data_IF_553548834586
#
_entry.id   IF_553548834586
#
_cell.length_a   1.000
_cell.length_b   1.000
_cell.length_c   1.000
_cell.angle_alpha   90.00
_cell.angle_beta   90.00
_cell.angle_gamma   90.00
#
_symmetry.space_group_name_H-M   'P 1'
#
loop_
_entity.id
_entity.type
_entity.pdbx_description
1 polymer ?
#
# COMPACT_ATOMS: atom_id res chain seq x y z
N UNK A 1 25.39 2.94 12.35
CA UNK A 1 24.07 3.53 12.68
C UNK A 1 22.80 3.65 11.26
N UNK A 2 23.41 4.38 10.18
CA UNK A 2 22.83 3.91 8.87
C UNK A 2 21.66 3.16 8.66
N UNK A 3 22.58 1.72 8.85
CA UNK A 3 21.71 0.44 8.40
C UNK A 3 20.30 0.52 9.19
N UNK A 4 20.31 0.07 10.74
CA UNK A 4 19.47 0.50 11.48
C UNK A 4 18.03 1.29 11.04
N UNK A 5 18.78 2.66 10.85
CA UNK A 5 17.43 3.64 11.07
C UNK A 5 16.75 3.61 9.06
N UNK A 6 17.55 3.12 8.22
CA UNK A 6 16.77 2.92 7.02
C UNK A 6 16.19 1.37 7.52
N UNK A 7 16.64 0.45 8.20
CA UNK A 7 15.50 -0.69 8.82
C UNK A 7 14.04 -0.52 9.38
N UNK A 8 14.34 0.31 10.80
CA UNK A 8 13.56 1.01 11.10
C UNK A 8 12.27 1.91 10.61
N UNK A 9 12.62 3.04 9.36
CA UNK A 9 12.15 3.37 8.90
C UNK A 9 11.23 2.65 7.57
N UNK A 10 11.87 1.39 7.24
CA UNK A 10 11.13 0.40 6.03
C UNK A 10 9.82 0.04 6.56
N UNK A 11 10.48 -0.69 8.28
CA UNK A 11 8.85 -1.18 8.81
C UNK A 11 8.00 0.31 9.73
N UNK A 12 8.75 0.70 9.97
CA UNK A 12 7.36 2.76 9.99
C UNK A 12 6.71 2.96 9.07
N UNK A 13 6.96 2.83 7.71
CA UNK A 13 6.36 2.93 6.80
C UNK A 13 5.06 1.68 6.17
N UNK A 14 5.79 0.64 6.83
CA UNK A 14 4.96 -0.51 6.33
C UNK A 14 3.60 -0.38 7.68
N UNK A 15 4.40 -0.35 8.55
CA UNK A 15 3.33 0.00 9.84
C UNK A 15 2.08 0.85 9.55
N UNK A 16 2.64 2.13 8.87
CA UNK A 16 1.69 3.23 8.57
C UNK A 16 0.50 2.93 7.58
N UNK A 17 1.50 2.32 6.70
CA UNK A 17 0.45 1.74 5.47
C UNK A 17 -0.34 1.20 5.80
N UNK A 18 -0.32 -0.36 6.38
CA UNK A 18 -1.09 -1.02 6.68
C UNK A 18 -1.55 -1.01 8.00
N UNK A 19 -1.82 -0.49 8.69
CA UNK A 19 -2.34 0.65 9.56
C UNK A 19 -3.74 1.14 9.35
N UNK A 20 -2.74 2.19 8.33
CA UNK A 20 -4.06 3.45 7.63
C UNK A 20 -4.89 2.93 6.45
N UNK A 21 -4.62 2.12 6.21
CA UNK A 21 -5.37 1.30 4.96
C UNK A 21 -6.38 0.44 6.17
N UNK A 22 -6.46 -0.02 6.87
CA UNK A 22 -7.00 -1.24 7.65
C UNK A 22 -7.97 -0.36 8.52
N UNK A 23 -7.46 1.35 8.85
CA UNK A 23 -8.57 1.72 9.55
C UNK A 23 -9.30 2.53 8.78
N UNK A 24 -8.93 3.02 7.38
CA UNK A 24 -9.73 3.50 6.46
C UNK A 24 -11.30 2.09 5.98
N UNK A 25 -10.68 0.98 5.82
CA UNK A 25 -11.24 0.36 5.69
C UNK A 25 -12.42 0.26 6.85
N UNK A 26 -12.14 -0.08 7.82
CA UNK A 26 -12.96 -0.40 8.76
C UNK A 26 -14.41 1.08 9.04
N UNK A 27 -13.20 2.21 9.17
CA UNK A 27 -14.09 3.30 9.31
C UNK A 27 -15.19 3.15 8.28
N UNK A 28 -14.70 3.02 7.04
CA UNK A 28 -16.00 3.07 6.02
C UNK A 28 -17.08 1.99 5.84
N UNK A 29 -16.64 0.65 6.73
CA UNK A 29 -17.14 -0.32 6.86
C UNK A 29 -18.06 -0.31 8.00
N UNK A 30 -17.97 0.55 8.88
CA UNK A 30 -18.95 0.74 10.22
C UNK A 30 -19.46 2.03 9.85
N UNK A 31 -19.37 2.68 8.86
CA UNK A 31 -19.93 3.67 8.78
C UNK A 31 -19.94 4.71 10.08
N UNK A 32 -18.53 5.07 10.39
CA UNK A 32 -17.60 5.57 11.31
C UNK A 32 -17.82 6.79 10.68
N UNK A 33 -17.25 7.33 9.74
CA UNK A 33 -16.75 8.18 9.08
C UNK A 33 -17.80 8.17 7.26
N UNK A 34 -18.20 9.09 6.88
CA UNK A 34 -18.84 9.17 5.51
C UNK A 34 -18.11 10.11 4.76
N UNK A 35 -17.22 11.46 5.08
CA UNK A 35 -16.39 11.54 4.28
C UNK A 35 -15.76 11.20 3.82
N UNK A 36 -14.72 11.83 2.26
CA UNK A 36 -14.06 11.78 1.42
C UNK A 36 -12.51 12.24 1.51
N UNK A 37 -12.94 13.34 2.98
CA UNK A 37 -11.66 13.98 3.63
C UNK A 37 -10.09 12.77 4.04
N UNK A 38 -10.56 12.23 4.82
CA UNK A 38 -9.49 10.72 5.27
C UNK A 38 -9.04 10.39 4.48
N UNK A 39 -9.62 9.83 3.17
CA UNK A 39 -9.11 9.13 2.11
C UNK A 39 -8.14 10.05 1.64
N UNK A 40 -8.80 11.06 0.65
CA UNK A 40 -7.92 12.17 0.49
C UNK A 40 -6.64 12.20 1.01
N UNK A 41 -6.72 12.39 2.06
CA UNK A 41 -5.30 12.98 3.04
C UNK A 41 -4.53 11.18 2.96
N UNK A 42 -4.70 10.63 3.74
CA UNK A 42 -4.58 8.93 3.52
C UNK A 42 -3.82 8.67 2.04
N UNK A 43 -4.17 9.15 0.65
CA UNK A 43 -3.44 9.08 -0.51
C UNK A 43 -2.03 9.33 -0.73
N UNK A 44 -1.94 10.74 0.17
CA UNK A 44 -0.87 11.43 0.32
C UNK A 44 0.03 10.74 0.87
N UNK A 45 -0.19 10.00 2.30
CA UNK A 45 0.33 9.33 3.14
C UNK A 45 1.34 7.83 2.38
N UNK A 46 -0.17 7.53 1.84
CA UNK A 46 -0.04 6.11 0.97
C UNK A 46 1.50 6.44 0.29
N UNK A 47 1.21 7.51 -0.99
CA UNK A 47 2.35 7.30 -2.22
C UNK A 47 3.79 7.96 -1.43
N UNK A 48 3.96 8.77 -0.28
CA UNK A 48 5.04 9.09 0.44
C UNK A 48 5.31 7.85 0.89
N UNK A 49 4.68 6.97 1.93
CA UNK A 49 5.23 5.94 2.35
C UNK A 49 5.55 4.42 1.20
N UNK A 50 5.00 4.46 0.05
CA UNK A 50 5.39 3.65 -0.71
C UNK A 50 6.95 4.27 -1.58
N UNK A 51 6.83 5.56 -1.90
CA UNK A 51 8.31 5.92 -1.89
C UNK A 51 9.40 5.67 -1.26
N UNK A 52 9.03 6.00 0.45
CA UNK A 52 9.81 5.35 1.08
C UNK A 52 10.41 4.11 1.01
N UNK A 53 9.43 2.74 1.07
CA UNK A 53 9.30 1.66 0.83
C UNK A 53 10.36 0.42 -0.52
N UNK A 54 10.52 1.65 -1.70
CA UNK A 54 10.84 1.50 -2.74
C UNK A 54 11.98 2.01 -2.62
N UNK A 55 12.57 3.60 -2.01
CA UNK A 55 13.77 3.28 -1.96
C UNK A 55 14.23 2.89 -1.05
N UNK A 56 14.29 2.34 0.67
CA UNK A 56 14.68 1.53 1.45
C UNK A 56 15.23 0.17 1.02
N UNK A 57 13.97 -0.11 0.10
CA UNK A 57 14.07 -1.89 -0.80
C UNK A 57 15.05 -1.68 -1.99
N UNK A 58 15.12 -0.83 -2.67
CA UNK A 58 16.36 -0.83 -3.68
C UNK A 58 17.52 -0.55 -3.17
N UNK A 59 17.49 0.37 -2.15
CA UNK A 59 19.15 0.65 -1.47
C UNK A 59 19.13 -0.65 -0.88
N UNK A 60 18.62 -2.25 -0.43
CA UNK A 60 18.92 -2.93 0.62
C UNK A 60 19.26 -3.83 -1.02
N UNK A 61 18.60 -3.80 -2.00
CA UNK A 61 19.16 -4.93 -3.33
C UNK A 61 20.11 -4.39 -3.38
N UNK A 62 20.89 -3.28 -3.58
CA UNK A 62 22.01 -2.65 -4.48
C UNK A 62 22.95 -3.16 -2.88
N UNK A 63 23.02 -3.65 -1.92
CA UNK A 63 23.92 -3.47 -1.14
C UNK A 63 24.02 -5.11 -1.49
N UNK A 64 23.11 -5.90 -2.09
CA UNK A 64 23.29 -7.56 -1.86
C UNK A 64 24.14 -8.13 -3.01
N UNK A 65 24.40 -6.99 -4.03
CA UNK A 65 25.08 -7.08 -5.14
C UNK A 65 23.56 -7.71 -6.74
N UNK A 66 23.91 -7.80 -7.95
CA UNK A 66 23.08 -8.80 -9.21
C UNK A 66 22.92 -9.68 -9.03
N UNK A 67 21.38 -10.24 -8.70
CA UNK A 67 21.79 -11.65 -9.30
C UNK A 67 21.80 -12.20 -10.76
N UNK A 68 22.82 -13.23 -10.34
CA UNK A 68 23.08 -13.90 -11.92
C UNK A 68 21.30 -14.38 -12.33
N UNK A 69 21.61 -14.19 -13.65
CA UNK A 69 20.17 -14.20 -14.61
C UNK A 69 19.46 -15.84 -14.41
N UNK A 70 20.09 -16.84 -13.41
CA UNK A 70 19.64 -18.05 -14.21
C UNK A 70 19.20 -18.09 -12.41
N UNK A 71 19.37 -17.55 -11.69
CA UNK A 71 19.79 -18.56 -9.86
C UNK A 71 18.36 -18.12 -9.05
N UNK A 72 18.32 -18.96 -8.48
CA UNK A 72 16.62 -19.61 -7.59
C UNK A 72 16.32 -17.82 -7.15
N UNK A 73 17.86 -17.27 -6.08
CA UNK A 73 17.41 -15.75 -5.81
C UNK A 73 16.77 -14.88 -6.87
N UNK A 74 17.45 -14.65 -8.32
CA UNK A 74 16.92 -13.77 -8.97
C UNK A 74 15.72 -13.97 -9.42
N UNK A 75 14.93 -15.12 -9.80
CA UNK A 75 13.51 -15.62 -9.48
C UNK A 75 12.81 -15.26 -8.86
N UNK A 76 12.93 -15.38 -6.99
CA UNK A 76 12.18 -14.64 -6.20
C UNK A 76 12.21 -13.31 -6.25
N UNK A 77 13.59 -12.47 -6.92
CA UNK A 77 13.16 -11.32 -6.19
C UNK A 77 12.76 -11.00 -7.36
N UNK A 78 12.45 -11.75 -9.32
CA UNK A 78 11.49 -11.29 -9.81
C UNK A 78 9.81 -10.76 -9.48
N UNK A 79 9.84 -12.37 -8.54
CA UNK A 79 8.38 -12.38 -8.33
C UNK A 79 7.73 -11.63 -7.20
N UNK A 80 8.88 -10.53 -6.50
CA UNK A 80 8.54 -10.13 -5.39
C UNK A 80 8.29 -8.53 -6.37
N UNK A 81 9.47 -8.10 -7.27
CA UNK A 81 9.04 -7.04 -8.16
C UNK A 81 7.67 -6.89 -8.83
N UNK A 82 7.44 -8.10 -9.31
CA UNK A 82 6.24 -8.32 -10.17
C UNK A 82 5.05 -8.42 -9.50
N UNK A 83 4.92 -8.56 -7.88
CA UNK A 83 3.48 -8.47 -6.88
C UNK A 83 3.59 -6.87 -6.46
N UNK A 84 4.87 -6.29 -6.39
CA UNK A 84 5.16 -4.76 -6.00
C UNK A 84 4.83 -4.21 -6.61
N UNK A 85 4.58 -4.21 -8.10
CA UNK A 85 4.32 -3.53 -9.58
C UNK A 85 3.08 -3.94 -9.90
N UNK A 86 2.39 -5.03 -9.53
CA UNK A 86 0.56 -5.23 -9.54
C UNK A 86 -0.16 -4.27 -8.42
N UNK A 87 0.19 -4.49 -7.20
CA UNK A 87 0.12 -4.06 -6.15
C UNK A 87 -0.05 -2.12 -6.36
N UNK A 88 0.94 -1.86 -6.69
CA UNK A 88 1.40 -0.03 -7.55
C UNK A 88 0.25 -0.03 -8.48
N UNK A 89 -0.10 -0.62 -9.76
CA UNK A 89 -0.95 -0.96 -10.59
C UNK A 89 -2.62 -0.92 -9.76
N UNK A 90 -2.61 -1.63 -8.65
CA UNK A 90 -4.15 -1.14 -8.24
C UNK A 90 -4.53 -0.27 -7.15
N UNK A 91 -3.62 0.27 -6.90
CA UNK A 91 -3.17 1.48 -5.99
C UNK A 91 -3.18 3.00 -6.55
N UNK A 92 -2.94 2.77 -8.02
CA UNK A 92 -3.28 3.61 -9.20
C UNK A 92 -4.67 3.49 -9.21
N UNK A 93 -5.28 2.80 -9.19
CA UNK A 93 -6.56 2.54 -9.59
C UNK A 93 -7.08 2.97 -8.74
N UNK A 94 -7.34 2.55 -7.38
CA UNK A 94 -8.04 3.32 -6.00
C UNK A 94 -7.83 4.53 -6.21
N UNK A 95 -6.24 5.45 -6.46
CA UNK A 95 -6.39 6.67 -6.23
C UNK A 95 -7.38 7.58 -7.43
N UNK A 96 -7.09 6.97 -8.52
CA UNK A 96 -8.27 7.27 -10.11
C UNK A 96 -9.37 7.21 -9.09
N UNK A 97 -10.09 6.40 -8.44
CA UNK A 97 -11.65 6.11 -8.33
C UNK A 97 -11.97 7.18 -6.94
N UNK A 98 -11.25 7.47 -5.89
CA UNK A 98 -11.29 8.00 -5.24
C UNK A 98 -11.37 9.44 -5.77
N UNK A 99 -10.65 10.09 -6.83
CA UNK A 99 -10.56 11.48 -7.49
C UNK A 99 -11.21 11.84 -8.09
N UNK A 100 -12.09 10.38 -9.01
CA UNK A 100 -13.40 10.67 -9.74
C UNK A 100 -14.46 10.85 -8.61
N UNK A 101 -14.16 10.12 -7.72
CA UNK A 101 -15.54 10.00 -6.71
C UNK A 101 -15.68 11.77 -6.12
N UNK A 102 -14.60 11.71 -5.59
CA UNK A 102 -14.33 13.61 -5.18
C UNK A 102 -14.43 14.37 -6.29
N UNK A 103 -14.45 14.32 -7.55
CA UNK A 103 -15.09 15.67 -8.27
C UNK A 103 -16.36 15.53 -8.62
N UNK A 104 -16.96 14.25 -8.96
CA UNK A 104 -18.13 14.02 -8.06
C UNK A 104 -18.92 14.80 -7.02
N UNK A 105 -18.55 14.97 -6.10
CA UNK A 105 -18.93 15.17 -4.59
C UNK A 105 -18.41 16.56 -4.33
N UNK A 106 -18.18 17.99 -5.59
CA UNK A 106 -18.09 18.66 -4.78
C UNK A 106 -19.50 19.74 -4.61
N UNK A 107 -20.91 18.94 -4.77
CA UNK A 107 -21.83 19.29 -3.81
C UNK A 107 -21.62 18.77 -2.65
N UNK A 108 -22.53 19.98 -1.31
CA UNK A 108 -22.27 20.05 0.05
C UNK A 108 -23.08 18.25 0.45
N UNK A 109 -22.95 17.57 -0.05
CA UNK A 109 -23.91 16.16 0.44
C UNK A 109 -22.83 15.29 0.20
N UNK A 110 -23.75 14.14 1.64
CA UNK A 110 -22.63 13.42 2.38
C UNK A 110 -22.63 12.08 0.97
N UNK A 111 -20.98 11.26 0.77
CA UNK A 111 -21.85 10.43 -0.23
C UNK A 111 -22.19 9.33 -0.41
N UNK A 112 -22.66 9.32 -1.47
CA UNK A 112 -23.89 8.24 -1.20
C UNK A 112 -23.47 6.92 -0.63
N UNK A 113 -24.40 5.76 -0.17
CA UNK A 113 -24.27 4.63 0.31
C UNK A 113 -23.26 3.62 -0.23
N UNK A 114 -23.69 3.53 -1.75
CA UNK A 114 -22.76 2.88 -2.56
C UNK A 114 -21.56 3.15 -2.78
N UNK A 115 -20.96 4.63 -3.13
CA UNK A 115 -19.45 4.82 -3.18
C UNK A 115 -18.90 4.61 -1.65
N UNK A 116 -19.46 4.80 -0.67
CA UNK A 116 -18.91 4.03 0.69
C UNK A 116 -18.74 2.95 0.62
N UNK A 117 -19.32 1.85 0.31
CA UNK A 117 -19.48 0.49 -0.08
C UNK A 117 -18.65 0.15 -1.08
N UNK A 118 -18.10 0.85 -2.23
CA UNK A 118 -16.60 0.86 -2.79
C UNK A 118 -15.20 1.30 -2.55
N UNK A 119 -15.78 2.14 -1.46
CA UNK A 119 -14.36 2.63 -0.62
C UNK A 119 -14.29 1.81 0.39
N UNK A 120 -14.97 1.21 0.88
CA UNK A 120 -14.99 0.38 1.70
C UNK A 120 -14.63 -1.10 1.11
N UNK A 121 -14.72 -1.54 0.18
CA UNK A 121 -14.21 -2.47 -0.78
C UNK A 121 -12.59 -2.18 -1.00
N UNK A 122 -12.22 -1.47 -1.83
CA UNK A 122 -11.06 -0.88 -2.15
C UNK A 122 -10.21 -0.98 -0.76
N UNK A 123 -10.54 -0.46 0.08
CA UNK A 123 -9.49 -0.32 1.07
C UNK A 123 -9.04 -1.47 1.86
N UNK A 124 -10.28 -2.32 1.71
CA UNK A 124 -10.55 -3.44 2.19
C UNK A 124 -9.48 -4.79 1.56
N UNK A 125 -9.56 -4.19 -0.08
CA UNK A 125 -9.04 -5.15 -0.97
C UNK A 125 -7.47 -4.84 -1.00
N UNK A 126 -6.77 -3.53 -0.49
CA UNK A 126 -5.70 -2.86 -0.61
C UNK A 126 -4.96 -3.76 0.86
N UNK A 127 -5.78 -3.17 2.26
CA UNK A 127 -5.12 -3.98 3.17
C UNK A 127 -5.22 -5.38 3.17
N UNK A 128 -6.19 -6.50 2.54
CA UNK A 128 -5.67 -7.59 2.46
C UNK A 128 -4.51 -8.10 1.90
N UNK A 129 -4.50 -7.26 0.22
CA UNK A 129 -3.14 -7.53 -0.31
C UNK A 129 -1.85 -7.05 0.47
N UNK A 130 -2.06 -5.85 1.26
CA UNK A 130 -0.48 -5.47 1.83
C UNK A 130 -0.29 -6.55 3.10
N UNK A 131 -1.35 -7.08 3.80
CA UNK A 131 -0.88 -7.97 4.65
C UNK A 131 -0.37 -9.44 4.24
N UNK A 132 -1.03 -10.08 2.69
CA UNK A 132 -0.28 -11.25 1.74
C UNK A 132 1.01 -10.52 1.95
N UNK A 133 1.35 -9.29 1.34
CA UNK A 133 2.69 -8.93 1.14
C UNK A 133 3.42 -9.13 2.30
N UNK A 134 3.15 -8.91 3.34
CA UNK A 134 3.99 -9.16 4.57
C UNK A 134 4.44 -10.54 4.92
N UNK A 135 3.21 -11.43 4.73
CA UNK A 135 2.69 -12.78 5.08
C UNK A 135 3.66 -13.62 4.22
N UNK A 136 3.97 -13.08 2.87
CA UNK A 136 4.86 -13.85 1.90
C UNK A 136 6.13 -13.21 1.94
N UNK A 137 6.14 -11.68 2.68
CA UNK A 137 7.75 -11.77 2.75
C UNK A 137 8.45 -12.60 4.24
N UNK A 138 7.40 -12.78 5.19
CA UNK A 138 7.89 -13.48 6.22
C UNK A 138 8.36 -14.50 5.67
N UNK A 139 6.98 -16.17 5.23
CA UNK A 139 7.58 -16.73 4.40
C UNK A 139 8.60 -17.06 3.81
N UNK A 140 8.75 -16.37 2.85
CA UNK A 140 10.07 -16.28 1.79
C UNK A 140 11.97 -15.92 2.80
N UNK A 141 11.40 -15.60 4.35
CA UNK A 141 12.33 -15.18 4.99
C UNK A 141 12.61 -16.34 5.78
N UNK A 142 11.96 -16.79 6.06
CA UNK A 142 12.15 -18.33 6.71
C UNK A 142 12.41 -19.81 6.12
N UNK A 143 12.16 -19.95 4.61
CA UNK A 143 11.91 -21.05 3.96
C UNK A 143 10.99 -21.67 3.66
#
# INVERSE_FOLDING_TARGET
MTSLAIRTLHVLAMAALVGGTTVLWYSYRSGAIAALAPARQFEWLFWGGVGVLVFTGVGNLGALGPPGPGTGWGRTLLVKLAVVVGFLGGSVVRTLLLVRASDRENTFDDPSPDLRRTLSRVYGATAAVMLGIVVLAEVLAHG
#
